data_IF_275223478161
#
_entry.id   IF_275223478161
#
_cell.length_a   1.000
_cell.length_b   1.000
_cell.length_c   1.000
_cell.angle_alpha   90.00
_cell.angle_beta   90.00
_cell.angle_gamma   90.00
#
_symmetry.space_group_name_H-M   'P 1'
#
loop_
_entity.id
_entity.type
_entity.pdbx_description
1 polymer ?
#
# COMPACT_ATOMS: atom_id res chain seq x y z
N UNK A 1 2.65 13.39 -15.01
CA UNK A 1 2.07 13.63 -14.37
C UNK A 1 0.67 12.40 -14.13
N UNK A 2 0.88 11.74 -12.91
CA UNK A 2 -0.01 10.25 -13.24
C UNK A 2 -1.31 10.56 -12.38
N UNK A 3 -2.21 9.76 -12.41
CA UNK A 3 -3.33 9.67 -11.74
C UNK A 3 -3.89 8.38 -11.16
N UNK A 4 -4.48 8.16 -10.16
CA UNK A 4 -4.64 7.09 -9.29
C UNK A 4 -5.67 6.49 -10.60
N UNK A 5 -6.46 6.57 -11.58
CA UNK A 5 -6.99 6.18 -12.42
C UNK A 5 -6.65 5.49 -13.24
N UNK A 6 -4.89 5.11 -13.11
CA UNK A 6 -4.39 4.23 -13.94
C UNK A 6 -3.73 2.81 -13.06
N UNK A 7 -4.01 2.93 -11.54
CA UNK A 7 -3.61 1.77 -11.03
C UNK A 7 -4.95 0.75 -10.58
N UNK A 8 -4.46 -0.82 -11.20
CA UNK A 8 -5.43 -1.73 -11.07
C UNK A 8 -6.00 -2.29 -9.34
N UNK A 9 -7.06 -2.45 -9.43
CA UNK A 9 -7.20 -3.06 -7.60
C UNK A 9 -7.13 -4.72 -7.81
N UNK A 10 -6.02 -5.29 -6.69
CA UNK A 10 -5.67 -6.35 -6.22
C UNK A 10 -4.14 -6.24 -6.30
N UNK A 11 -3.59 -5.37 -6.90
CA UNK A 11 -2.12 -4.82 -7.04
C UNK A 11 -1.45 -3.86 -6.39
N UNK A 12 -0.36 -4.33 -6.16
CA UNK A 12 0.53 -3.36 -5.11
C UNK A 12 1.36 -2.14 -5.68
N UNK A 13 1.69 -1.20 -5.52
CA UNK A 13 2.58 -0.34 -6.26
C UNK A 13 3.12 0.39 -5.47
N UNK A 14 4.70 1.02 -5.94
CA UNK A 14 5.22 2.38 -5.18
C UNK A 14 5.21 3.10 -5.66
N UNK A 15 4.57 4.29 -5.12
CA UNK A 15 4.00 5.72 -5.65
C UNK A 15 4.63 6.66 -5.25
N UNK A 16 5.48 7.85 -5.40
CA UNK A 16 5.28 9.45 -5.01
C UNK A 16 4.01 9.93 -5.52
N UNK A 17 4.03 10.57 -4.06
CA UNK A 17 2.43 11.69 -4.12
C UNK A 17 2.86 12.65 -4.50
N UNK A 18 3.57 13.02 -4.14
CA UNK A 18 4.24 14.56 -4.37
C UNK A 18 5.78 14.19 -4.45
N UNK A 19 6.01 15.31 -5.52
CA UNK A 19 7.59 15.61 -5.73
C UNK A 19 8.47 15.63 -4.38
N UNK A 20 8.44 15.83 -3.16
CA UNK A 20 9.10 16.15 -2.00
C UNK A 20 8.45 15.03 -1.14
N UNK A 21 8.05 14.23 -1.38
CA UNK A 21 7.34 13.32 -0.55
C UNK A 21 8.20 11.92 -0.86
N UNK A 22 8.18 11.01 0.07
CA UNK A 22 8.74 10.05 0.46
C UNK A 22 7.90 8.90 -0.07
N UNK A 23 8.38 7.65 -1.24
CA UNK A 23 8.00 6.29 -1.70
C UNK A 23 7.08 5.77 -0.44
N UNK A 24 5.53 5.39 -1.14
CA UNK A 24 4.97 4.44 0.06
C UNK A 24 4.77 3.51 -0.71
N UNK A 25 4.36 2.49 0.10
CA UNK A 25 3.77 1.27 -0.60
C UNK A 25 2.34 1.68 -0.25
N UNK A 26 1.51 1.33 -1.41
CA UNK A 26 -0.24 1.27 -1.79
C UNK A 26 -0.29 -0.34 -2.21
N UNK A 27 -1.51 -0.91 -1.44
CA UNK A 27 -2.64 -1.62 -2.39
C UNK A 27 -3.77 -1.13 -2.79
N UNK A 28 -4.06 -1.23 -4.56
CA UNK A 28 -5.51 -0.91 -4.53
C UNK A 28 -6.45 -2.26 -3.89
N UNK A 29 -7.34 -1.59 -3.23
CA UNK A 29 -8.22 -2.73 -2.78
C UNK A 29 -9.58 -2.97 -3.83
N UNK A 30 -9.92 -2.03 -4.15
CA UNK A 30 -10.94 -1.93 -4.87
C UNK A 30 -11.51 -0.58 -5.34
N UNK A 31 -11.88 -0.79 -7.04
CA UNK A 31 -12.53 0.46 -7.42
C UNK A 31 -14.14 0.56 -7.84
N UNK A 32 -14.29 1.99 -7.88
CA UNK A 32 -16.20 2.40 -8.16
C UNK A 32 -15.55 3.07 -9.71
N UNK A 33 -16.85 4.03 -9.75
CA UNK A 33 -16.34 4.01 -11.44
C UNK A 33 -15.84 5.70 -11.14
N UNK A 34 -15.32 6.30 -10.27
CA UNK A 34 -14.97 7.57 -9.94
C UNK A 34 -13.65 7.59 -8.84
N UNK A 35 -13.82 6.14 -7.90
CA UNK A 35 -12.83 6.27 -6.90
C UNK A 35 -12.23 4.92 -6.24
N UNK A 36 -10.53 4.83 -6.23
CA UNK A 36 -10.19 3.76 -5.51
C UNK A 36 -10.29 3.75 -4.50
N UNK A 37 -10.62 2.50 -3.16
CA UNK A 37 -9.69 2.43 -1.94
C UNK A 37 -8.58 1.65 -2.26
N UNK A 38 -7.75 2.56 -1.32
CA UNK A 38 -6.18 1.97 -0.76
C UNK A 38 -6.06 1.77 0.44
N UNK A 39 -5.37 0.71 0.02
CA UNK A 39 -4.57 0.62 1.85
C UNK A 39 -2.79 1.53 1.69
N UNK A 40 -2.23 2.01 2.68
CA UNK A 40 -1.15 2.97 2.61
C UNK A 40 -0.44 2.00 3.95
N UNK A 41 0.57 1.28 3.66
CA UNK A 41 1.45 0.49 4.74
C UNK A 41 2.84 1.55 4.86
N UNK A 42 2.25 2.58 5.69
CA UNK A 42 3.46 3.38 6.75
C UNK A 42 3.43 2.66 7.92
N UNK A 43 4.00 3.93 9.01
CA UNK A 43 4.19 2.93 10.28
C UNK A 43 2.81 2.50 10.64
N UNK A 44 1.85 2.74 10.51
CA UNK A 44 0.55 2.00 10.63
C UNK A 44 -0.51 1.73 9.38
N UNK A 45 -0.79 0.94 9.37
CA UNK A 45 -1.71 0.60 8.41
C UNK A 45 -3.39 1.33 7.93
N UNK A 46 -2.89 2.82 7.34
CA UNK A 46 -4.26 3.51 6.89
C UNK A 46 -4.77 3.37 5.48
N UNK A 47 -6.22 3.32 6.04
CA UNK A 47 -6.80 3.49 4.21
C UNK A 47 -8.01 4.34 3.78
N UNK A 48 -7.94 4.48 2.66
CA UNK A 48 -8.26 5.82 2.24
C UNK A 48 -9.54 5.61 0.65
N UNK A 49 -9.69 6.85 0.67
CA UNK A 49 -10.39 6.64 -0.48
C UNK A 49 -9.71 7.52 -1.30
N UNK A 50 -9.66 7.37 -2.76
CA UNK A 50 -8.70 8.44 -3.74
C UNK A 50 -9.39 8.81 -4.84
N UNK A 51 -9.51 9.63 -5.84
CA UNK A 51 -10.16 9.58 -6.70
C UNK A 51 -9.24 9.31 -8.01
N UNK A 52 -10.30 8.40 -8.98
CA UNK A 52 -9.43 8.52 -10.33
C UNK A 52 -8.45 9.48 -10.82
N UNK A 53 -8.96 10.83 -10.98
CA UNK A 53 -8.53 11.83 -11.24
C UNK A 53 -7.30 12.64 -10.22
N UNK A 54 -7.46 12.05 -8.63
CA UNK A 54 -6.43 12.66 -8.28
C UNK A 54 -4.93 12.13 -9.03
N UNK A 55 -3.99 13.16 -8.61
CA UNK A 55 -2.96 13.36 -9.30
C UNK A 55 -1.82 12.05 -8.59
N UNK A 56 -0.89 11.73 -9.17
CA UNK A 56 0.64 11.42 -8.36
C UNK A 56 1.52 11.77 -9.44
N UNK A 57 2.59 11.69 -8.56
CA UNK A 57 3.65 12.66 -8.89
C UNK A 57 4.24 11.46 -9.93
N UNK A 58 4.40 10.72 -9.30
CA UNK A 58 5.45 9.13 -10.00
C UNK A 58 4.82 7.81 -9.53
N UNK A 59 4.83 7.57 -10.70
CA UNK A 59 4.22 5.87 -9.78
C UNK A 59 5.97 4.74 -10.74
N UNK A 60 6.09 4.61 -9.45
CA UNK A 60 7.88 3.73 -9.48
C UNK A 60 7.80 2.75 -10.19
N UNK A 61 6.83 1.62 -9.07
CA UNK A 61 6.89 0.42 -9.94
C UNK A 61 5.70 -0.24 -9.38
N UNK A 62 5.10 -1.04 -10.28
CA UNK A 62 4.21 -2.00 -9.64
C UNK A 62 4.80 -3.48 -9.73
N UNK A 63 4.33 -3.74 -8.33
CA UNK A 63 5.40 -5.17 -8.04
C UNK A 63 4.54 -6.34 -8.24
N UNK A 64 5.38 -7.30 -8.52
CA UNK A 64 4.70 -8.61 -8.71
C UNK A 64 4.81 -9.43 -7.67
N UNK A 65 4.09 -10.49 -7.46
CA UNK A 65 3.60 -11.06 -6.74
C UNK A 65 4.82 -11.89 -5.78
N UNK A 66 6.22 -12.41 -6.42
CA UNK A 66 7.41 -12.78 -5.82
C UNK A 66 7.83 -11.19 -4.78
N UNK A 67 7.85 -10.49 -5.23
CA UNK A 67 8.29 -9.14 -4.26
C UNK A 67 7.00 -8.87 -3.12
N UNK A 68 5.86 -8.99 -3.54
CA UNK A 68 4.79 -9.06 -2.89
C UNK A 68 4.87 -9.59 -1.62
N UNK A 69 5.06 -11.01 -2.06
CA UNK A 69 5.10 -12.25 -0.77
C UNK A 69 6.44 -12.08 0.05
N UNK A 70 7.83 -11.32 -0.71
CA UNK A 70 9.01 -10.94 0.21
C UNK A 70 8.62 -10.19 1.28
N UNK A 71 7.76 -8.69 0.64
CA UNK A 71 7.49 -7.84 1.51
C UNK A 71 6.34 -7.80 2.62
N UNK A 72 5.46 -9.08 2.49
CA UNK A 72 4.57 -9.27 3.18
C UNK A 72 4.38 -10.13 4.70
N UNK A 73 6.13 -10.83 4.25
CA UNK A 73 6.96 -11.20 5.34
C UNK A 73 7.46 -10.75 5.87
N UNK A 74 8.30 -9.89 5.52
CA UNK A 74 9.26 -8.85 6.18
C UNK A 74 8.15 -7.70 7.22
N UNK A 75 7.22 -7.52 6.51
CA UNK A 75 6.27 -6.46 7.17
C UNK A 75 5.34 -7.34 8.56
N UNK A 76 5.00 -8.55 8.18
CA UNK A 76 4.49 -9.07 9.38
C UNK A 76 5.11 -9.79 10.48
N UNK A 77 6.67 -10.03 9.88
CA UNK A 77 7.65 -10.67 10.84
C UNK A 77 7.79 -9.06 11.72
N UNK A 78 7.87 -7.85 11.60
CA UNK A 78 7.99 -6.43 12.83
C UNK A 78 6.54 -6.34 13.44
N UNK A 79 5.28 -6.85 12.88
CA UNK A 79 4.63 -6.81 13.11
C UNK A 79 4.57 -7.85 14.22
N UNK A 80 4.53 -9.05 14.17
CA UNK A 80 4.98 -10.01 15.04
C UNK A 80 5.49 -9.66 16.12
N UNK A 81 6.40 -9.11 16.72
CA UNK A 81 7.59 -9.11 17.29
C UNK A 81 6.83 -7.64 18.38
N UNK A 82 5.76 -7.17 17.87
CA UNK A 82 5.13 -6.24 18.84
C UNK A 82 3.96 -7.33 19.03
N UNK A 83 3.56 -8.57 19.03
CA UNK A 83 2.14 -8.96 18.90
C UNK A 83 2.48 -10.26 19.87
N UNK A 84 3.40 -10.81 20.35
CA UNK A 84 3.55 -12.04 20.86
C UNK A 84 4.37 -11.48 22.73
N UNK A 85 3.59 -10.94 23.05
CA UNK A 85 3.71 -10.84 24.91
C UNK A 85 2.12 -10.46 24.95
N UNK A 86 1.34 -11.60 25.11
CA UNK A 86 0.48 -11.85 25.58
C UNK A 86 -0.19 -13.27 25.76
N UNK A 87 0.08 -14.53 26.22
CA UNK A 87 -0.20 -14.92 27.28
C UNK A 87 0.41 -16.65 27.07
N UNK A 88 0.47 -16.54 28.42
CA UNK A 88 1.84 -17.84 29.26
C UNK A 88 0.73 -18.76 29.59
N UNK A 89 0.73 -19.82 30.02
CA UNK A 89 0.25 -21.27 30.31
C UNK A 89 -0.63 -21.78 29.10
N UNK A 90 0.08 -23.18 28.83
CA UNK A 90 -0.12 -24.85 29.51
C UNK A 90 1.08 -25.48 29.24
#
# INVERSE_FOLDING_TARGET
MYSYGLLEPGCYYLVQEKKEDSIKLIKVATETDHCLYVFYYEDQLVTGWRKKGDPIHDIVECLTDAHVSEWEKAYNDNQEQDSYHEEEDE
#
